data_IF_086734619427
#
_entry.id   IF_086734619427
#
_cell.length_a   1.000
_cell.length_b   1.000
_cell.length_c   1.000
_cell.angle_alpha   90.00
_cell.angle_beta   90.00
_cell.angle_gamma   90.00
#
_symmetry.space_group_name_H-M   'P 1'
#
loop_
_entity.id
_entity.type
_entity.pdbx_description
1 polymer ?
#
# COMPACT_ATOMS: atom_id res chain seq x y z
N UNK A 1 11.13 -27.95 -13.07
CA UNK A 1 10.23 -27.49 -13.52
C UNK A 1 10.70 -26.57 -14.87
N UNK A 2 9.52 -27.68 -15.86
CA UNK A 2 9.93 -27.61 -16.98
C UNK A 2 8.86 -26.52 -17.78
N UNK A 3 9.39 -25.45 -18.12
CA UNK A 3 8.78 -23.81 -18.36
C UNK A 3 8.22 -24.46 -20.27
N UNK A 4 7.03 -24.91 -20.52
CA UNK A 4 6.34 -25.26 -21.84
C UNK A 4 6.42 -24.04 -22.32
N UNK A 5 7.18 -23.65 -23.20
CA UNK A 5 6.99 -22.37 -24.15
C UNK A 5 6.58 -22.81 -25.63
N UNK A 6 5.25 -22.14 -25.45
CA UNK A 6 4.82 -22.15 -26.78
C UNK A 6 5.40 -21.88 -27.76
N UNK A 7 4.56 -22.66 -28.96
CA UNK A 7 5.94 -22.55 -30.22
C UNK A 7 6.04 -21.96 -30.83
N UNK A 8 5.30 -19.99 -30.64
CA UNK A 8 5.42 -19.20 -31.08
C UNK A 8 6.85 -18.27 -30.52
N UNK A 9 6.65 -18.40 -28.91
CA UNK A 9 7.56 -18.10 -28.29
C UNK A 9 8.86 -18.38 -28.02
N UNK A 10 9.24 -20.00 -28.80
CA UNK A 10 10.03 -20.38 -28.94
C UNK A 10 10.80 -20.21 -30.24
N UNK A 11 9.82 -20.05 -31.27
CA UNK A 11 10.69 -19.84 -32.44
C UNK A 11 10.98 -18.00 -32.11
N UNK A 12 10.42 -17.25 -31.49
CA UNK A 12 10.75 -15.82 -31.17
C UNK A 12 12.27 -15.45 -31.04
N UNK A 13 12.42 -16.58 -29.49
CA UNK A 13 13.37 -16.53 -29.01
C UNK A 13 14.72 -17.25 -29.49
N UNK A 14 14.61 -18.66 -30.19
CA UNK A 14 15.38 -18.94 -31.36
C UNK A 14 15.96 -17.78 -32.37
N UNK A 15 14.88 -17.29 -32.95
CA UNK A 15 15.35 -16.31 -33.91
C UNK A 15 16.68 -15.26 -32.87
N UNK A 16 16.03 -14.80 -31.73
CA UNK A 16 16.84 -13.62 -30.92
C UNK A 16 18.49 -14.87 -30.86
N UNK A 17 18.22 -15.70 -30.85
CA UNK A 17 19.84 -16.76 -30.22
C UNK A 17 20.40 -17.18 -31.35
N UNK A 18 19.83 -17.21 -32.80
CA UNK A 18 20.09 -17.17 -34.01
C UNK A 18 21.25 -15.92 -34.35
N UNK A 19 20.27 -14.34 -34.20
CA UNK A 19 20.66 -13.57 -34.40
C UNK A 19 21.98 -12.84 -33.84
N UNK A 20 21.66 -13.10 -32.07
CA UNK A 20 23.22 -13.06 -31.27
C UNK A 20 24.49 -14.30 -31.04
N UNK A 21 24.08 -15.16 -32.38
CA UNK A 21 25.24 -15.82 -32.03
C UNK A 21 25.52 -16.96 -30.88
N UNK A 22 24.38 -17.11 -30.07
CA UNK A 22 24.52 -17.52 -28.66
C UNK A 22 23.54 -19.10 -29.06
N UNK A 23 23.74 -19.65 -27.98
CA UNK A 23 23.27 -21.03 -27.45
C UNK A 23 21.20 -20.72 -26.96
N UNK A 24 20.34 -21.14 -27.27
CA UNK A 24 19.08 -20.93 -26.68
C UNK A 24 18.75 -20.68 -25.54
N UNK A 25 19.75 -21.82 -24.61
CA UNK A 25 19.60 -21.74 -23.74
C UNK A 25 20.52 -20.84 -22.41
N UNK A 26 21.21 -20.11 -23.32
CA UNK A 26 21.59 -18.98 -22.57
C UNK A 26 21.07 -17.69 -22.42
N UNK A 27 20.51 -18.04 -23.80
CA UNK A 27 19.39 -16.94 -23.94
C UNK A 27 18.66 -16.91 -22.89
N UNK A 28 17.44 -17.97 -22.63
CA UNK A 28 16.28 -18.41 -22.15
C UNK A 28 16.67 -18.00 -20.76
N UNK A 29 17.86 -18.47 -20.27
CA UNK A 29 18.63 -18.35 -18.89
C UNK A 29 18.64 -17.33 -18.58
N UNK A 30 19.29 -16.38 -19.06
CA UNK A 30 19.34 -15.12 -18.98
C UNK A 30 18.10 -14.28 -18.86
N UNK A 31 17.30 -14.57 -19.85
CA UNK A 31 15.50 -14.16 -19.51
C UNK A 31 15.12 -14.43 -18.35
N UNK A 32 15.01 -15.55 -18.21
CA UNK A 32 14.66 -16.02 -16.97
C UNK A 32 15.31 -15.17 -15.61
N UNK A 33 16.46 -14.95 -15.74
CA UNK A 33 17.36 -14.38 -14.46
C UNK A 33 16.78 -13.17 -14.34
N UNK A 34 16.34 -12.36 -15.79
CA UNK A 34 15.97 -10.79 -15.74
C UNK A 34 14.84 -10.64 -15.00
N UNK A 35 13.78 -11.97 -15.39
CA UNK A 35 12.36 -11.79 -15.02
C UNK A 35 12.71 -12.10 -13.59
N UNK A 36 13.07 -13.27 -13.44
CA UNK A 36 13.44 -13.18 -11.51
C UNK A 36 13.60 -12.02 -10.51
N UNK A 37 14.60 -11.53 -11.01
CA UNK A 37 15.42 -10.25 -10.25
C UNK A 37 14.43 -9.00 -10.66
N UNK A 38 13.53 -9.07 -11.55
CA UNK A 38 12.40 -7.70 -11.56
C UNK A 38 11.37 -8.07 -10.59
N UNK A 39 11.04 -9.44 -10.42
CA UNK A 39 9.81 -9.87 -9.79
C UNK A 39 10.14 -9.55 -8.49
N UNK A 40 11.70 -10.30 -8.01
CA UNK A 40 12.02 -10.31 -6.99
C UNK A 40 12.00 -8.86 -6.12
N UNK A 41 12.55 -7.90 -7.09
CA UNK A 41 12.29 -6.20 -7.17
C UNK A 41 11.08 -5.21 -6.51
N UNK A 42 9.93 -6.18 -7.14
CA UNK A 42 8.93 -5.10 -7.06
C UNK A 42 8.49 -6.17 -5.99
N UNK A 43 8.47 -7.38 -5.62
CA UNK A 43 7.73 -8.09 -4.46
C UNK A 43 8.40 -7.26 -2.95
N UNK A 44 10.03 -6.75 -2.97
CA UNK A 44 10.52 -6.33 -2.41
C UNK A 44 9.95 -5.00 -2.04
N UNK A 45 9.36 -4.14 -3.13
CA UNK A 45 8.97 -2.78 -3.30
C UNK A 45 6.87 -2.89 -2.38
N UNK A 46 6.31 -4.05 -3.13
CA UNK A 46 5.28 -4.48 -2.49
C UNK A 46 5.60 -4.68 -1.03
N UNK A 47 6.19 -5.32 -0.15
CA UNK A 47 6.36 -5.81 1.04
C UNK A 47 7.01 -4.26 1.56
N UNK A 48 7.95 -3.83 0.98
CA UNK A 48 8.00 -2.88 1.92
C UNK A 48 7.05 -1.45 1.82
N UNK A 49 6.41 -1.00 0.86
CA UNK A 49 5.34 0.24 0.64
C UNK A 49 4.02 -0.98 2.05
N UNK A 50 3.81 -2.47 2.12
CA UNK A 50 3.15 -2.67 2.93
C UNK A 50 3.25 -2.64 4.41
N UNK A 51 4.68 -2.85 5.01
CA UNK A 51 5.46 -2.13 5.86
C UNK A 51 5.90 -0.81 6.23
N UNK A 52 5.84 0.25 5.34
CA UNK A 52 5.07 1.15 5.68
C UNK A 52 3.72 1.58 6.05
N UNK A 53 3.18 0.57 5.08
CA UNK A 53 1.96 1.45 5.83
C UNK A 53 1.18 0.52 7.09
N UNK A 54 1.90 -0.32 7.29
CA UNK A 54 1.64 -1.23 8.67
C UNK A 54 2.28 -0.33 9.97
N UNK A 55 3.67 0.52 9.48
CA UNK A 55 4.24 1.25 10.28
C UNK A 55 3.57 2.57 10.26
N UNK A 56 2.58 3.13 9.75
CA UNK A 56 1.69 3.96 9.48
C UNK A 56 0.21 3.80 10.31
N UNK A 57 0.17 2.36 10.23
CA UNK A 57 -1.16 1.59 11.44
C UNK A 57 -0.72 2.10 12.72
N UNK A 58 0.77 1.88 13.34
CA UNK A 58 1.12 1.49 14.32
C UNK A 58 0.58 3.28 15.02
N UNK A 59 -0.62 3.92 14.32
CA UNK A 59 -1.08 4.48 15.09
C UNK A 59 -2.48 4.13 15.43
N UNK A 60 -2.09 3.09 16.55
CA UNK A 60 -2.85 2.57 17.38
C UNK A 60 -4.58 2.48 17.79
N UNK A 61 -5.41 1.48 16.82
CA UNK A 61 -6.90 1.49 16.96
C UNK A 61 -7.14 0.89 18.36
N UNK A 62 -6.39 2.14 19.76
CA UNK A 62 -6.21 1.69 21.15
C UNK A 62 -5.89 3.06 21.39
N UNK A 63 -5.96 4.46 21.01
CA UNK A 63 -5.63 5.52 21.77
C UNK A 63 -7.28 5.82 21.89
N UNK A 64 -7.30 5.24 23.59
CA UNK A 64 -8.01 5.63 24.10
C UNK A 64 -8.05 6.79 24.57
N UNK A 65 -9.02 7.86 23.68
CA UNK A 65 -8.77 9.01 23.33
C UNK A 65 -8.29 9.65 24.98
N UNK A 66 -7.31 10.38 24.98
CA UNK A 66 -6.76 10.71 26.16
C UNK A 66 -7.93 11.66 26.06
N UNK A 67 -8.25 12.02 27.64
CA UNK A 67 -9.22 12.93 27.95
C UNK A 67 -8.66 14.42 27.38
N UNK A 68 -8.29 15.19 26.59
CA UNK A 68 -7.13 16.44 26.35
C UNK A 68 -8.12 17.47 27.13
N UNK A 69 -6.78 17.82 27.66
CA UNK A 69 -6.97 18.55 29.15
C UNK A 69 -7.07 20.31 28.26
N UNK A 70 -8.03 20.59 27.95
CA UNK A 70 -8.24 21.88 27.71
C UNK A 70 -7.82 23.26 28.76
N UNK A 71 -8.04 23.08 29.74
CA UNK A 71 -7.99 24.02 30.84
C UNK A 71 -6.35 24.05 30.50
N UNK A 72 -5.12 23.42 30.86
CA UNK A 72 -4.03 23.48 30.30
C UNK A 72 -3.50 23.79 29.01
N UNK A 73 -4.74 23.85 28.05
CA UNK A 73 -4.56 24.55 26.56
C UNK A 73 -5.16 26.40 27.13
N UNK A 74 -5.40 26.71 28.01
CA UNK A 74 -6.19 27.81 27.97
C UNK A 74 -7.68 28.09 28.25
N UNK A 75 -8.40 27.15 27.71
CA UNK A 75 -9.85 27.04 27.63
C UNK A 75 -10.37 26.71 28.97
N UNK A 76 -11.17 27.45 29.32
CA UNK A 76 -11.58 27.29 30.66
C UNK A 76 -13.42 27.17 30.51
N UNK A 77 -13.88 26.13 31.32
CA UNK A 77 -15.08 25.60 31.48
C UNK A 77 -16.37 26.09 30.16
N UNK A 78 -16.78 27.47 30.52
CA UNK A 78 -17.24 28.59 29.50
C UNK A 78 -17.22 27.99 28.10
N UNK A 79 -16.27 28.46 27.63
CA UNK A 79 -15.40 27.88 26.57
C UNK A 79 -15.87 26.77 26.12
N UNK A 80 -14.96 25.63 26.70
CA UNK A 80 -15.00 24.50 26.57
C UNK A 80 -16.93 24.11 26.16
N UNK A 81 -17.70 24.55 27.12
CA UNK A 81 -19.32 23.98 26.86
C UNK A 81 -19.80 24.79 25.39
N UNK A 82 -19.34 26.24 24.76
CA UNK A 82 -19.61 26.60 23.81
C UNK A 82 -18.93 26.28 22.57
N UNK A 83 -18.00 25.62 22.72
CA UNK A 83 -17.17 24.82 21.65
C UNK A 83 -18.17 23.28 21.34
N UNK A 84 -18.29 22.71 22.45
CA UNK A 84 -18.86 21.23 22.65
C UNK A 84 -20.44 21.68 21.93
N UNK A 85 -21.39 22.88 21.97
CA UNK A 85 -22.26 23.32 21.73
C UNK A 85 -22.32 23.40 20.28
N UNK A 86 -21.20 23.96 19.47
CA UNK A 86 -20.97 24.52 18.44
C UNK A 86 -20.95 23.04 17.36
N UNK A 87 -20.19 22.05 18.18
CA UNK A 87 -19.49 21.17 17.11
C UNK A 87 -20.65 19.85 17.56
N UNK A 88 -21.87 19.97 18.10
CA UNK A 88 -22.90 19.19 18.29
C UNK A 88 -23.43 18.90 17.15
N UNK A 89 -23.81 19.91 16.29
CA UNK A 89 -24.11 19.92 15.00
C UNK A 89 -23.22 19.26 14.07
N UNK A 90 -22.00 19.11 13.95
CA UNK A 90 -21.62 18.33 12.82
C UNK A 90 -21.24 17.39 13.57
N UNK A 91 -21.85 16.77 14.75
CA UNK A 91 -21.64 15.40 15.58
C UNK A 91 -22.77 14.89 14.48
N UNK A 92 -23.76 14.99 14.58
CA UNK A 92 -25.20 14.95 13.65
C UNK A 92 -24.41 14.69 12.52
N UNK A 93 -24.05 15.26 11.95
CA UNK A 93 -24.22 15.19 10.34
C UNK A 93 -22.36 14.06 10.22
N UNK A 94 -21.58 14.08 11.08
CA UNK A 94 -20.22 13.15 11.16
C UNK A 94 -20.99 11.66 11.69
N UNK A 95 -22.06 11.34 12.22
CA UNK A 95 -22.48 10.04 12.24
C UNK A 95 -23.40 9.99 11.34
N UNK A 96 -23.71 10.57 9.99
CA UNK A 96 -24.82 10.01 9.13
C UNK A 96 -23.45 8.49 8.50
N UNK A 97 -24.73 7.61 7.74
CA UNK A 97 -23.98 6.57 7.29
C UNK A 97 -23.06 6.84 6.21
N UNK A 98 -23.22 7.86 5.44
CA UNK A 98 -22.84 8.36 4.19
C UNK A 98 -21.35 8.69 4.49
N UNK A 99 -21.19 8.93 6.12
CA UNK A 99 -19.48 9.31 6.29
C UNK A 99 -19.05 8.21 6.88
N UNK A 100 -19.15 7.53 7.06
CA UNK A 100 -18.62 5.43 7.17
C UNK A 100 -17.74 5.52 6.34
N UNK A 101 -17.94 6.00 4.89
CA UNK A 101 -17.12 5.76 3.70
C UNK A 101 -15.46 6.62 4.09
N UNK A 102 -15.53 7.42 4.76
CA UNK A 102 -13.69 8.13 4.44
C UNK A 102 -13.31 7.12 5.62
N UNK A 103 -13.99 6.18 6.69
CA UNK A 103 -13.35 5.82 7.67
C UNK A 103 -12.91 3.89 7.16
N UNK A 104 -13.28 4.15 5.79
CA UNK A 104 -12.81 2.85 4.95
C UNK A 104 -11.45 3.01 4.05
N UNK A 105 -10.73 4.50 3.82
CA UNK A 105 -9.74 4.64 3.13
C UNK A 105 -8.56 4.83 4.14
#
# INVERSE_FOLDING_TARGET
>A
MMLTLDSEKKAALSAIATLMDRDLSDVVNEAISNYLEINQKLLTESTKNLEKSKACDLIDEGEKKRPIDLQSRGINRQQAANLCARLQSFTEDWNCPEMDVYDAL
#
